data_IF_569263739118
#
_entry.id   IF_569263739118
#
_cell.length_a   1.000
_cell.length_b   1.000
_cell.length_c   1.000
_cell.angle_alpha   90.00
_cell.angle_beta   90.00
_cell.angle_gamma   90.00
#
_symmetry.space_group_name_H-M   'P 1'
#
loop_
_entity.id
_entity.type
_entity.pdbx_description
1 polymer ?
#
# COMPACT_ATOMS: atom_id res chain seq x y z
N UNK A 1 1.74 -4.96 29.84
CA UNK A 1 1.16 -5.98 28.77
C UNK A 1 0.65 -6.99 29.19
N UNK A 2 -0.34 -7.20 29.53
CA UNK A 2 -1.05 -8.09 30.29
C UNK A 2 -1.98 -9.03 29.08
N UNK A 3 -1.27 -9.75 28.73
CA UNK A 3 -1.82 -11.02 28.04
C UNK A 3 -3.27 -11.96 28.38
N UNK A 4 -4.12 -11.28 28.11
CA UNK A 4 -5.32 -12.55 28.67
C UNK A 4 -5.76 -12.91 27.54
N UNK A 5 -5.74 -14.53 27.48
CA UNK A 5 -6.88 -15.75 27.24
C UNK A 5 -6.90 -16.08 25.42
N UNK A 6 -6.28 -16.58 25.44
CA UNK A 6 -6.20 -17.13 23.82
C UNK A 6 -7.51 -17.55 23.73
N UNK A 7 -8.11 -17.18 22.67
CA UNK A 7 -9.30 -17.91 21.89
C UNK A 7 -8.87 -17.97 20.69
N UNK A 8 -8.35 -19.38 20.34
CA UNK A 8 -8.32 -19.70 18.78
C UNK A 8 -9.47 -20.05 17.77
N UNK A 9 -9.21 -18.69 17.19
CA UNK A 9 -10.76 -18.53 16.10
C UNK A 9 -10.00 -19.50 14.97
N UNK A 10 -9.93 -21.09 14.87
CA UNK A 10 -10.24 -21.57 13.45
C UNK A 10 -10.75 -20.63 12.51
N UNK A 11 -10.48 -20.11 11.12
CA UNK A 11 -10.76 -20.16 10.15
C UNK A 11 -12.49 -20.18 9.29
N UNK A 12 -12.81 -19.20 9.73
CA UNK A 12 -13.84 -18.95 8.80
C UNK A 12 -13.86 -18.29 7.60
N UNK A 13 -14.04 -19.02 6.26
CA UNK A 13 -13.88 -18.96 5.05
C UNK A 13 -15.10 -18.20 4.81
N UNK A 14 -14.56 -16.43 4.87
CA UNK A 14 -15.94 -15.44 4.61
C UNK A 14 -15.81 -15.25 3.72
N UNK A 15 -16.42 -14.89 2.23
CA UNK A 15 -16.70 -14.21 1.12
C UNK A 15 -16.34 -13.28 1.44
N UNK A 16 -15.40 -12.40 1.00
CA UNK A 16 -15.47 -10.94 1.14
C UNK A 16 -16.34 -10.41 0.87
N UNK A 17 -17.18 -9.30 1.61
CA UNK A 17 -17.89 -8.37 1.14
C UNK A 17 -17.28 -7.34 1.14
N UNK A 18 -17.23 -6.69 0.08
CA UNK A 18 -16.89 -5.55 -0.24
C UNK A 18 -18.03 -4.25 0.76
N UNK A 19 -17.33 -3.38 1.23
CA UNK A 19 -17.75 -2.42 1.91
C UNK A 19 -18.41 -1.20 1.08
N UNK A 20 -19.51 -1.35 1.81
CA UNK A 20 -20.77 -0.18 0.54
C UNK A 20 -21.04 0.88 1.37
N UNK A 21 -20.47 1.75 1.50
CA UNK A 21 -20.71 2.76 2.51
C UNK A 21 -22.32 3.32 1.74
N UNK A 22 -23.24 4.05 2.46
CA UNK A 22 -24.43 4.34 2.33
C UNK A 22 -24.48 5.32 1.09
N UNK A 23 -24.92 4.76 0.10
CA UNK A 23 -25.20 6.12 -1.24
C UNK A 23 -23.69 5.89 -2.29
N UNK A 24 -23.06 5.04 -2.16
CA UNK A 24 -22.33 4.70 -3.90
C UNK A 24 -22.22 3.61 -3.99
N UNK A 25 -23.68 3.95 -5.22
CA UNK A 25 -24.29 3.01 -6.30
C UNK A 25 -22.71 1.85 -6.90
N UNK A 26 -23.74 0.56 -7.09
CA UNK A 26 -22.39 0.22 -7.77
C UNK A 26 -21.93 0.57 -9.32
N UNK A 27 -20.47 1.28 -9.01
CA UNK A 27 -20.22 1.65 -10.59
C UNK A 27 -19.09 0.66 -10.63
N UNK A 28 -18.74 -0.34 -10.20
CA UNK A 28 -17.88 -1.10 -10.00
C UNK A 28 -17.88 -2.98 -10.58
N UNK A 29 -18.85 -3.01 -10.91
CA UNK A 29 -19.16 -4.37 -11.81
C UNK A 29 -20.05 -4.10 -13.00
N UNK A 30 -19.52 -4.83 -13.88
CA UNK A 30 -20.02 -4.60 -14.72
C UNK A 30 -19.01 -3.86 -16.37
N UNK A 31 -18.06 -4.52 -16.35
CA UNK A 31 -17.06 -4.37 -17.93
C UNK A 31 -15.62 -4.19 -18.05
N UNK A 32 -15.02 -4.93 -17.51
CA UNK A 32 -13.59 -4.59 -17.95
C UNK A 32 -13.30 -5.37 -19.28
N UNK A 33 -13.98 -4.71 -20.23
CA UNK A 33 -13.40 -4.29 -21.66
C UNK A 33 -12.42 -3.33 -21.57
N UNK A 34 -11.69 -3.57 -22.40
CA UNK A 34 -10.17 -3.39 -22.87
C UNK A 34 -9.90 -1.70 -22.60
N UNK A 35 -10.61 -0.71 -22.27
CA UNK A 35 -10.26 0.29 -22.21
C UNK A 35 -10.52 0.97 -20.89
N UNK A 36 -9.77 0.70 -19.82
CA UNK A 36 -9.41 1.27 -18.54
C UNK A 36 -9.82 3.07 -18.52
N UNK A 37 -10.93 3.54 -18.71
CA UNK A 37 -11.26 4.64 -18.11
C UNK A 37 -11.81 4.79 -16.96
N UNK A 38 -11.09 5.51 -15.84
CA UNK A 38 -11.31 5.84 -14.88
C UNK A 38 -12.30 7.31 -14.69
N UNK A 39 -13.37 7.11 -13.97
CA UNK A 39 -15.09 7.71 -14.29
C UNK A 39 -14.37 8.99 -13.24
N UNK A 40 -15.02 10.30 -13.70
CA UNK A 40 -14.80 11.54 -13.63
C UNK A 40 -14.28 12.15 -12.22
N UNK A 41 -15.60 10.99 -11.24
CA UNK A 41 -15.64 11.39 -10.01
C UNK A 41 -14.74 10.64 -9.50
N UNK A 42 -13.56 8.84 -9.71
CA UNK A 42 -12.95 9.09 -8.79
C UNK A 42 -11.49 9.93 -9.02
N UNK A 43 -11.68 10.73 -10.37
CA UNK A 43 -10.36 11.76 -9.83
C UNK A 43 -10.64 12.33 -8.64
N UNK A 44 -11.48 13.25 -8.33
CA UNK A 44 -11.62 14.17 -7.83
C UNK A 44 -11.34 13.58 -6.31
N UNK A 45 -11.72 12.54 -5.41
CA UNK A 45 -11.94 11.93 -4.57
C UNK A 45 -10.26 12.00 -4.55
N UNK A 46 -9.59 10.81 -5.19
CA UNK A 46 -8.56 10.45 -5.49
C UNK A 46 -7.63 11.84 -5.05
N UNK A 47 -7.75 13.15 -5.61
CA UNK A 47 -6.65 14.18 -5.50
C UNK A 47 -6.98 14.82 -4.34
N UNK A 48 -8.38 15.02 -3.42
CA UNK A 48 -8.51 15.81 -2.49
C UNK A 48 -7.32 15.55 -1.52
N UNK A 49 -7.52 13.67 -1.00
CA UNK A 49 -7.23 13.25 -0.04
C UNK A 49 -5.63 12.65 -0.11
N UNK A 50 -4.89 12.49 -1.56
CA UNK A 50 -3.54 12.32 -1.99
C UNK A 50 -2.43 13.29 -1.92
N UNK A 51 -2.79 14.39 -1.83
CA UNK A 51 -1.65 15.69 -2.09
C UNK A 51 -0.83 15.52 -0.67
N UNK A 52 -1.59 15.25 0.78
CA UNK A 52 -0.99 15.09 1.44
C UNK A 52 0.24 14.51 1.63
N UNK A 53 -0.05 12.71 1.49
CA UNK A 53 0.76 12.06 1.17
C UNK A 53 1.91 12.18 -0.06
N UNK A 54 1.58 12.60 -1.27
CA UNK A 54 2.29 12.55 -2.30
C UNK A 54 3.47 13.53 -1.63
N UNK A 55 3.27 14.58 -0.80
CA UNK A 55 3.95 15.79 -0.34
C UNK A 55 5.07 15.55 0.29
N UNK A 56 4.88 14.22 1.15
CA UNK A 56 5.72 13.27 1.99
C UNK A 56 7.14 13.13 1.48
N UNK A 57 6.92 12.94 -0.37
CA UNK A 57 8.21 12.34 -0.75
C UNK A 57 9.30 13.67 -1.48
N UNK A 58 10.45 13.53 -1.11
CA UNK A 58 11.28 14.21 -1.76
C UNK A 58 11.49 13.97 -2.97
N UNK A 59 11.65 14.86 -3.77
CA UNK A 59 12.10 14.41 -5.40
C UNK A 59 13.87 13.73 -5.68
N UNK A 60 13.79 12.71 -5.96
CA UNK A 60 15.31 11.94 -6.15
C UNK A 60 16.04 12.64 -7.16
N UNK A 61 15.51 13.14 -8.04
CA UNK A 61 15.67 13.62 -9.41
C UNK A 61 16.40 15.63 -9.33
N UNK A 62 17.53 15.33 -9.90
CA UNK A 62 18.22 16.52 -10.33
C UNK A 62 17.15 17.63 -11.07
N UNK A 63 17.04 18.95 -10.78
CA UNK A 63 16.29 19.94 -11.29
C UNK A 63 15.97 20.18 -12.57
N UNK A 64 17.16 19.77 -13.67
CA UNK A 64 16.98 20.00 -15.30
C UNK A 64 16.26 18.14 -15.50
N UNK A 65 15.62 17.45 -14.96
CA UNK A 65 14.80 16.35 -15.13
C UNK A 65 13.68 16.62 -14.97
N UNK A 66 12.93 17.42 -14.20
CA UNK A 66 11.99 17.11 -13.66
C UNK A 66 10.47 18.08 -14.60
N UNK A 67 11.16 17.79 -15.76
CA UNK A 67 9.45 18.07 -16.85
C UNK A 67 8.04 17.61 -15.79
N UNK A 68 8.18 16.53 -15.28
CA UNK A 68 6.77 16.44 -15.01
C UNK A 68 7.06 16.21 -13.09
N UNK A 69 6.13 16.92 -12.27
CA UNK A 69 6.25 17.08 -10.92
C UNK A 69 6.28 15.72 -10.61
N UNK A 70 7.14 15.15 -9.09
CA UNK A 70 6.99 13.99 -8.79
C UNK A 70 5.64 13.58 -7.90
N UNK A 71 5.20 14.61 -7.79
CA UNK A 71 3.40 14.57 -7.41
C UNK A 71 2.46 13.94 -8.17
N UNK A 72 2.21 14.73 -9.59
CA UNK A 72 1.79 13.88 -10.68
C UNK A 72 2.18 12.19 -10.98
N UNK A 73 3.20 12.24 -10.97
CA UNK A 73 3.85 10.75 -11.20
C UNK A 73 3.32 10.03 -10.17
N UNK A 74 3.29 9.95 -9.03
CA UNK A 74 2.92 9.25 -7.96
C UNK A 74 1.22 8.67 -7.79
N UNK A 75 0.67 9.77 -8.47
CA UNK A 75 -0.62 10.36 -8.37
C UNK A 75 -1.13 9.32 -9.47
N UNK A 76 -0.15 9.37 -10.80
CA UNK A 76 -0.60 8.61 -12.25
C UNK A 76 -0.18 7.04 -11.62
N UNK A 77 1.40 7.03 -11.03
CA UNK A 77 1.05 5.44 -10.39
C UNK A 77 0.21 4.87 -9.65
N UNK A 78 -0.27 5.29 -8.95
CA UNK A 78 -1.82 5.56 -7.58
C UNK A 78 -2.94 4.77 -8.55
N UNK A 79 -3.08 5.63 -9.04
CA UNK A 79 -4.39 5.33 -10.56
C UNK A 79 -3.95 4.19 -11.15
N UNK A 80 -3.04 4.18 -11.50
CA UNK A 80 -3.03 2.88 -12.61
C UNK A 80 -2.71 1.67 -11.51
N UNK A 81 -2.28 1.46 -10.89
CA UNK A 81 -2.46 0.20 -9.35
C UNK A 81 -3.57 0.03 -9.27
N UNK A 82 -4.59 1.33 -8.84
CA UNK A 82 -6.20 0.84 -8.62
C UNK A 82 -6.87 0.58 -9.98
N UNK A 83 -6.08 0.61 -11.09
CA UNK A 83 -7.03 -0.10 -12.22
C UNK A 83 -6.45 -1.29 -12.67
N UNK A 84 -5.62 -1.94 -11.45
CA UNK A 84 -5.02 -3.23 -11.79
C UNK A 84 -3.84 -3.38 -12.76
N UNK A 85 -2.97 -2.19 -12.73
CA UNK A 85 -1.90 -1.94 -13.39
C UNK A 85 -1.09 -2.69 -11.97
N UNK A 86 -0.40 -4.10 -12.60
CA UNK A 86 0.89 -4.21 -11.82
C UNK A 86 2.61 -4.30 -12.11
N UNK A 87 2.36 -3.23 -12.78
CA UNK A 87 4.11 -3.08 -13.85
C UNK A 87 4.16 -2.05 -14.03
N UNK A 88 5.59 -1.52 -14.20
CA UNK A 88 5.62 -0.29 -14.65
C UNK A 88 5.84 -0.11 -16.19
N UNK A 89 5.90 -0.83 -17.36
CA UNK A 89 5.42 -0.90 -18.13
C UNK A 89 3.88 -1.06 -18.51
N UNK A 90 2.79 -1.31 -17.58
CA UNK A 90 1.62 -1.06 -17.13
C UNK A 90 0.99 -0.03 -16.60
N UNK A 91 1.79 1.05 -15.84
CA UNK A 91 1.79 2.29 -15.68
C UNK A 91 2.00 3.11 -16.96
N UNK A 92 3.29 2.61 -17.40
CA UNK A 92 3.15 3.57 -18.82
C UNK A 92 2.37 3.65 -19.57
N UNK A 93 1.56 2.36 -19.88
CA UNK A 93 0.49 1.86 -20.66
C UNK A 93 -0.82 3.08 -20.17
N UNK A 94 -1.04 2.65 -18.92
CA UNK A 94 -2.06 3.40 -18.65
C UNK A 94 -2.27 4.59 -18.71
N UNK A 95 -1.27 5.70 -18.36
CA UNK A 95 -0.88 7.10 -18.66
C UNK A 95 -1.02 7.17 -20.36
N UNK A 96 -0.51 6.13 -20.78
CA UNK A 96 -0.55 7.24 -22.85
C UNK A 96 -1.93 6.47 -23.28
N UNK A 97 -2.91 5.21 -22.25
CA UNK A 97 -4.18 5.40 -22.96
C UNK A 97 -5.42 6.31 -22.36
N UNK A 98 -4.56 6.87 -20.87
CA UNK A 98 -5.89 8.15 -20.56
C UNK A 98 -5.06 9.17 -20.56
N UNK A 99 -4.61 9.74 -21.64
CA UNK A 99 -3.52 10.52 -21.68
C UNK A 99 -4.17 12.08 -21.87
N UNK A 100 -5.79 12.27 -22.36
CA UNK A 100 -5.97 13.10 -22.71
C UNK A 100 -6.93 13.74 -21.15
N UNK A 101 -7.51 12.82 -20.47
CA UNK A 101 -7.55 13.22 -19.58
C UNK A 101 -6.91 13.31 -18.20
N UNK A 102 -5.62 12.66 -18.50
CA UNK A 102 -5.06 13.02 -17.01
C UNK A 102 -4.33 14.44 -17.37
N UNK A 103 -3.92 14.48 -18.66
CA UNK A 103 -3.71 16.27 -18.90
C UNK A 103 -4.29 17.10 -18.69
N UNK A 104 -6.02 17.20 -18.74
CA UNK A 104 -7.18 18.09 -18.39
C UNK A 104 -7.27 18.24 -17.02
N UNK A 105 -7.36 17.03 -16.01
CA UNK A 105 -7.09 17.15 -14.93
C UNK A 105 -5.91 17.24 -14.26
N UNK A 106 -4.75 17.10 -14.43
CA UNK A 106 -3.44 17.11 -13.59
C UNK A 106 -2.80 18.43 -13.98
N UNK A 107 -2.95 18.93 -15.48
CA UNK A 107 -2.50 19.89 -16.22
C UNK A 107 -1.38 20.13 -16.35
N UNK A 108 -1.36 18.84 -17.08
CA UNK A 108 0.58 18.26 -17.51
C UNK A 108 1.12 19.29 -18.79
N UNK A 109 2.12 20.03 -18.77
CA UNK A 109 2.39 20.96 -19.51
C UNK A 109 3.03 19.95 -20.91
N UNK A 110 3.75 18.79 -20.48
CA UNK A 110 4.68 18.62 -21.24
C UNK A 110 4.02 16.52 -21.64
N UNK A 111 2.72 16.53 -21.51
CA UNK A 111 1.53 15.32 -21.74
C UNK A 111 1.95 14.47 -20.11
N UNK A 112 1.85 13.22 -20.68
CA UNK A 112 1.87 12.04 -19.60
C UNK A 112 3.51 11.89 -19.72
N UNK A 113 3.81 11.41 -18.44
CA UNK A 113 5.44 11.04 -17.75
C UNK A 113 5.81 9.28 -18.36
N UNK A 114 7.01 9.43 -19.50
CA UNK A 114 7.34 8.46 -20.14
C UNK A 114 7.70 7.08 -19.24
N UNK A 115 7.76 6.17 -19.97
CA UNK A 115 8.02 4.61 -19.01
C UNK A 115 9.27 4.29 -18.50
N UNK A 116 10.43 5.50 -18.76
CA UNK A 116 12.15 5.41 -18.60
C UNK A 116 11.75 6.51 -16.82
N UNK A 117 10.68 7.65 -17.08
CA UNK A 117 10.35 8.12 -15.58
C UNK A 117 9.30 7.97 -14.75
N UNK A 118 8.83 6.74 -15.16
CA UNK A 118 7.95 5.65 -14.23
C UNK A 118 9.42 5.17 -13.55
N UNK A 119 10.06 4.39 -14.52
CA UNK A 119 10.98 3.49 -14.02
C UNK A 119 11.87 3.90 -12.71
N UNK A 120 12.45 5.45 -13.08
CA UNK A 120 13.63 5.81 -12.29
C UNK A 120 13.15 6.17 -10.92
N UNK A 121 11.97 6.83 -11.15
CA UNK A 121 10.92 7.35 -9.74
C UNK A 121 10.66 5.92 -8.87
N UNK A 122 10.70 4.59 -9.05
CA UNK A 122 10.29 3.19 -8.47
C UNK A 122 11.57 2.62 -8.31
N UNK A 123 12.52 2.87 -8.94
CA UNK A 123 13.89 2.04 -8.81
C UNK A 123 14.26 3.52 -7.54
N UNK A 124 14.16 4.62 -7.55
CA UNK A 124 14.78 5.83 -6.59
C UNK A 124 13.96 5.53 -5.31
N UNK A 125 12.88 5.62 -5.15
CA UNK A 125 11.36 5.50 -3.66
C UNK A 125 11.49 4.01 -3.27
N UNK A 126 12.76 3.76 -2.10
CA UNK A 126 13.32 2.83 -1.34
C UNK A 126 11.34 2.44 -1.07
N UNK A 127 11.25 1.32 -0.21
CA UNK A 127 10.40 0.29 0.36
C UNK A 127 10.01 1.30 1.46
N UNK A 128 11.32 1.27 2.35
CA UNK A 128 11.35 2.05 3.92
C UNK A 128 10.61 4.03 3.74
N UNK A 129 11.08 4.42 3.00
CA UNK A 129 10.81 5.97 2.57
C UNK A 129 9.39 5.57 2.60
N UNK A 130 8.77 4.74 1.72
CA UNK A 130 7.18 4.85 1.05
C UNK A 130 6.48 4.11 2.43
N UNK A 131 6.74 2.98 3.27
CA UNK A 131 6.42 2.62 4.34
C UNK A 131 6.45 3.59 5.38
N UNK A 132 7.33 4.49 5.65
CA UNK A 132 7.31 5.39 6.67
C UNK A 132 6.54 6.60 6.31
N UNK A 133 6.42 7.35 5.23
CA UNK A 133 5.69 8.10 4.70
C UNK A 133 4.28 8.13 4.80
N UNK A 134 3.64 6.42 4.37
CA UNK A 134 2.71 5.98 4.18
C UNK A 134 2.01 6.21 6.23
N UNK A 135 2.54 5.20 6.64
CA UNK A 135 2.62 5.36 7.94
C UNK A 135 2.14 7.32 9.06
N UNK A 136 3.19 7.89 8.03
CA UNK A 136 2.93 9.28 9.05
C UNK A 136 1.55 9.94 8.12
N UNK A 137 1.41 9.84 6.84
CA UNK A 137 0.31 9.78 6.15
C UNK A 137 -1.52 9.56 7.46
N UNK A 138 -1.41 8.19 7.58
CA UNK A 138 -2.31 7.62 8.40
C UNK A 138 -1.97 8.11 9.81
N UNK A 139 -1.31 8.30 10.34
CA UNK A 139 -1.07 8.94 11.52
C UNK A 139 -1.66 10.45 11.58
N UNK A 140 -1.44 10.81 10.36
CA UNK A 140 -2.20 12.58 10.17
C UNK A 140 -3.37 12.66 9.98
N UNK A 141 -3.92 11.77 9.07
CA UNK A 141 -5.32 11.97 8.69
C UNK A 141 -6.32 10.80 9.53
N UNK A 142 -5.78 10.02 9.96
CA UNK A 142 -6.65 9.33 11.35
C UNK A 142 -6.43 9.51 12.83
N UNK A 143 -5.22 10.41 13.14
CA UNK A 143 -5.02 10.12 14.58
C UNK A 143 -4.46 9.05 14.89
N UNK A 144 -4.69 8.75 16.22
CA UNK A 144 -4.33 7.58 16.84
C UNK A 144 -5.00 6.57 16.73
N UNK A 145 -4.81 5.30 16.52
CA UNK A 145 -5.80 3.92 16.01
C UNK A 145 -7.05 4.53 17.00
N UNK A 146 -7.82 4.37 15.95
CA UNK A 146 -9.20 4.36 16.81
C UNK A 146 -9.64 2.58 17.40
N UNK A 147 -9.20 1.81 16.52
CA UNK A 147 -9.78 0.57 16.47
C UNK A 147 -8.91 0.02 17.59
N UNK A 148 -9.81 -0.98 18.68
CA UNK A 148 -9.32 -1.73 19.86
C UNK A 148 -9.08 -3.35 19.39
N UNK A 149 -9.29 -3.88 18.15
CA UNK A 149 -8.66 -4.67 17.36
C UNK A 149 -8.03 -4.52 16.31
N UNK A 150 -6.64 -4.81 16.33
CA UNK A 150 -5.90 -5.11 15.51
C UNK A 150 -5.29 -6.36 14.89
N UNK A 151 -5.58 -6.65 13.47
CA UNK A 151 -4.65 -8.14 12.76
C UNK A 151 -3.57 -7.42 12.67
N UNK A 152 -2.39 -8.67 12.86
CA UNK A 152 -1.02 -8.58 11.83
C UNK A 152 -1.09 -9.71 11.11
N UNK A 153 -0.50 -9.36 9.94
CA UNK A 153 -0.27 -10.46 9.48
C UNK A 153 0.30 -11.12 8.48
N UNK A 154 1.70 -11.70 8.17
CA UNK A 154 2.47 -11.64 7.67
C UNK A 154 2.58 -12.42 6.23
N UNK A 155 2.69 -11.95 5.36
CA UNK A 155 2.83 -12.44 3.85
C UNK A 155 3.80 -12.50 2.83
N UNK A 156 4.78 -13.51 2.54
CA UNK A 156 5.37 -13.77 1.40
C UNK A 156 5.14 -12.87 0.18
N UNK A 157 5.98 -12.13 -0.19
CA UNK A 157 5.82 -11.93 -2.00
C UNK A 157 6.49 -13.26 -2.77
N UNK A 158 5.81 -13.82 -3.29
CA UNK A 158 5.87 -15.33 -4.04
C UNK A 158 7.38 -14.64 -5.33
N UNK A 159 7.19 -13.30 -6.31
CA UNK A 159 7.64 -13.40 -7.06
C UNK A 159 9.33 -12.58 -6.62
N UNK A 160 9.37 -12.65 -5.30
CA UNK A 160 11.06 -12.62 -4.54
C UNK A 160 11.70 -13.45 -4.27
N UNK A 161 11.33 -14.66 -4.49
CA UNK A 161 11.85 -15.43 -4.54
C UNK A 161 13.37 -16.02 -5.03
N UNK A 162 14.38 -15.91 -4.42
CA UNK A 162 15.66 -16.58 -4.79
C UNK A 162 16.02 -18.01 -4.53
N UNK A 163 16.65 -18.55 -5.32
CA UNK A 163 17.85 -19.51 -4.80
C UNK A 163 16.50 -20.40 -4.15
N UNK A 164 15.55 -20.93 -5.28
CA UNK A 164 14.30 -22.00 -4.66
C UNK A 164 14.60 -23.12 -4.61
N UNK A 165 13.64 -23.52 -3.40
CA UNK A 165 13.55 -25.06 -3.17
C UNK A 165 14.81 -25.30 -2.09
N UNK A 166 15.80 -24.51 -2.10
CA UNK A 166 17.40 -25.33 -1.88
C UNK A 166 17.64 -24.25 0.03
N UNK A 167 17.68 -24.93 1.03
CA UNK A 167 18.41 -23.96 1.84
C UNK A 167 18.84 -22.88 1.88
N UNK A 168 19.25 -22.21 0.63
CA UNK A 168 19.67 -21.31 0.70
C UNK A 168 18.63 -19.95 -0.21
N UNK A 169 17.10 -20.78 -0.03
CA UNK A 169 16.30 -19.89 -0.21
C UNK A 169 15.44 -18.16 0.64
N UNK A 170 16.01 -17.55 -0.16
CA UNK A 170 15.16 -15.99 0.36
C UNK A 170 14.57 -15.61 -0.37
N UNK A 171 13.43 -14.74 0.28
CA UNK A 171 12.42 -14.12 0.19
C UNK A 171 11.98 -13.07 0.89
N UNK A 172 11.30 -11.96 0.08
CA UNK A 172 10.68 -10.70 0.64
C UNK A 172 9.50 -11.32 1.98
N UNK A 173 9.17 -10.95 2.87
CA UNK A 173 7.84 -10.62 3.32
C UNK A 173 7.43 -9.42 4.19
N UNK A 174 6.38 -9.03 4.15
CA UNK A 174 5.44 -7.90 4.14
C UNK A 174 4.59 -8.45 5.33
N UNK A 175 4.71 -7.57 6.52
CA UNK A 175 3.43 -7.67 7.97
C UNK A 175 2.85 -6.42 7.65
N UNK A 176 1.94 -6.55 7.64
CA UNK A 176 0.83 -5.31 7.78
C UNK A 176 0.06 -5.55 8.94
N UNK A 177 -0.23 -4.10 9.51
CA UNK A 177 -1.45 -3.90 11.05
C UNK A 177 -2.83 -3.36 10.18
N UNK A 178 -3.69 -4.38 10.58
CA UNK A 178 -5.24 -3.66 10.15
C UNK A 178 -5.92 -3.40 11.03
N UNK A 179 -6.68 -2.62 11.32
CA UNK A 179 -8.07 -2.06 12.05
C UNK A 179 -9.34 -2.98 11.70
N UNK A 180 -9.66 -4.01 12.77
CA UNK A 180 -10.89 -4.58 12.86
C UNK A 180 -12.23 -3.19 12.36
N UNK A 181 -12.64 -2.17 13.13
CA UNK A 181 -13.44 -1.79 12.88
C UNK A 181 -13.69 -0.69 11.85
N UNK A 182 -12.15 0.37 11.79
CA UNK A 182 -11.64 0.70 10.72
C UNK A 182 -11.63 0.60 9.70
N UNK A 183 -11.79 -0.84 9.08
CA UNK A 183 -11.33 -1.88 8.11
C UNK A 183 -10.08 -0.92 7.26
N UNK A 184 -9.05 -0.66 7.81
CA UNK A 184 -7.74 0.17 7.42
C UNK A 184 -7.02 -0.24 7.50
N UNK A 185 -5.63 -0.47 6.73
CA UNK A 185 -4.22 -0.56 6.84
C UNK A 185 -3.83 0.50 7.76
N UNK A 186 -2.77 0.35 9.36
CA UNK A 186 -2.67 1.67 9.76
C UNK A 186 -0.73 1.67 9.34
N UNK A 187 -0.28 0.21 8.84
CA UNK A 187 1.20 0.39 8.83
C UNK A 187 1.87 -0.95 8.21
N UNK A 188 2.87 -1.11 7.38
CA UNK A 188 3.14 -2.23 6.69
C UNK A 188 4.93 -2.20 7.04
N UNK A 189 5.40 -3.49 7.37
CA UNK A 189 6.59 -3.42 7.07
C UNK A 189 7.28 -4.66 6.44
N UNK A 190 8.26 -4.24 5.32
CA UNK A 190 8.90 -5.97 4.98
C UNK A 190 10.26 -6.08 5.45
N UNK A 191 10.75 -7.43 5.15
CA UNK A 191 11.78 -7.93 5.92
C UNK A 191 11.80 -8.90 4.87
N UNK A 192 13.70 -9.40 4.54
CA UNK A 192 14.41 -10.45 4.30
C UNK A 192 13.95 -12.08 5.03
N UNK A 193 13.48 -13.12 4.85
CA UNK A 193 13.38 -14.18 5.91
C UNK A 193 14.89 -14.59 6.12
N UNK A 194 16.01 -14.59 5.65
CA UNK A 194 17.57 -14.55 6.32
C UNK A 194 17.64 -13.64 6.76
N UNK A 195 17.64 -12.21 6.97
CA UNK A 195 18.06 -11.08 8.11
C UNK A 195 17.23 -10.84 8.94
N UNK A 196 15.73 -11.54 9.23
CA UNK A 196 14.85 -11.29 10.23
C UNK A 196 13.98 -12.26 10.24
N UNK A 197 13.52 -12.55 11.26
CA UNK A 197 12.27 -13.34 11.52
C UNK A 197 10.91 -12.50 12.23
N UNK A 198 9.55 -13.29 11.52
CA UNK A 198 8.63 -12.64 11.03
C UNK A 198 8.18 -11.98 12.81
N UNK A 199 8.46 -12.68 13.67
CA UNK A 199 8.63 -12.24 15.00
C UNK A 199 8.66 -11.13 15.97
N UNK A 200 10.53 -10.53 15.28
CA UNK A 200 10.89 -9.47 15.27
C UNK A 200 10.12 -7.95 14.70
N UNK A 201 9.80 -8.37 13.45
CA UNK A 201 9.44 -7.64 12.60
C UNK A 201 8.05 -7.00 12.85
N UNK A 202 7.02 -8.22 13.41
CA UNK A 202 5.92 -8.18 14.06
C UNK A 202 6.00 -7.13 15.59
N UNK A 203 7.11 -7.11 16.47
CA UNK A 203 7.77 -6.25 17.39
C UNK A 203 7.24 -4.94 17.21
N UNK A 204 8.56 -5.05 16.24
CA UNK A 204 9.28 -3.42 16.18
C UNK A 204 7.99 -2.71 15.49
N UNK A 205 7.47 -3.29 14.28
CA UNK A 205 5.76 -2.52 13.75
C UNK A 205 4.81 -2.22 15.05
N UNK A 206 4.74 -2.80 16.32
CA UNK A 206 4.13 -2.33 17.13
C UNK A 206 4.38 -1.38 17.64
N UNK A 207 5.70 -1.37 18.16
CA UNK A 207 6.57 -0.23 18.19
C UNK A 207 6.64 0.85 17.48
N UNK A 208 6.81 1.43 16.05
CA UNK A 208 6.56 1.74 15.21
C UNK A 208 5.22 2.64 15.34
N UNK A 209 4.32 1.87 15.05
CA UNK A 209 2.99 2.54 15.77
C UNK A 209 2.62 3.02 16.82
N UNK A 210 3.13 2.39 17.75
CA UNK A 210 2.99 3.26 19.06
C UNK A 210 1.71 2.32 19.95
N UNK A 211 1.55 1.27 19.71
CA UNK A 211 0.23 0.54 19.92
C UNK A 211 0.37 0.41 21.20
N UNK A 212 -0.68 0.76 21.76
CA UNK A 212 -0.96 0.61 23.64
C UNK A 212 -2.68 0.40 23.89
N UNK A 213 -2.48 0.08 25.07
CA UNK A 213 -3.77 -0.75 25.18
C UNK A 213 -4.86 -1.05 24.13
N UNK A 214 -4.29 -1.69 23.11
CA UNK A 214 -4.88 -2.66 22.19
C UNK A 214 -4.78 -4.22 22.43
N UNK A 215 -5.68 -4.82 22.00
CA UNK A 215 -5.97 -6.10 21.70
C UNK A 215 -5.33 -6.52 19.81
N UNK A 216 -4.03 -7.19 20.08
CA UNK A 216 -3.57 -7.57 18.79
C UNK A 216 -3.79 -9.27 18.41
N UNK A 217 -4.16 -9.10 17.21
CA UNK A 217 -4.58 -10.66 16.64
C UNK A 217 -3.33 -11.26 15.74
N UNK A 218 -2.87 -12.28 16.25
CA UNK A 218 -1.47 -12.86 15.32
C UNK A 218 -1.89 -14.47 14.64
N UNK A 219 -0.62 -14.33 14.19
CA UNK A 219 -1.18 -15.92 13.90
C UNK A 219 -0.57 -16.86 14.57
N UNK A 220 -0.97 -18.33 14.56
CA UNK A 220 -0.59 -19.01 15.86
C UNK A 220 0.85 -19.34 15.92
N UNK A 221 1.68 -19.21 14.93
CA UNK A 221 3.04 -19.10 14.61
C UNK A 221 3.89 -18.41 16.01
N UNK A 222 2.92 -17.21 16.14
CA UNK A 222 3.51 -16.29 17.37
C UNK A 222 3.59 -16.19 18.57
N UNK A 223 2.30 -17.52 18.67
CA UNK A 223 2.25 -17.98 20.07
C UNK A 223 3.35 -18.56 20.77
N UNK A 224 4.51 -17.95 21.07
CA UNK A 224 5.92 -18.12 21.49
C UNK A 224 5.72 -17.97 22.86
N UNK A 225 6.33 -18.17 23.95
CA UNK A 225 6.49 -17.47 25.48
C UNK A 225 7.33 -16.89 25.60
N UNK A 226 7.33 -15.55 24.21
CA UNK A 226 8.33 -14.66 23.92
C UNK A 226 7.52 -12.94 23.14
N UNK A 227 6.78 -12.94 23.59
CA UNK A 227 6.30 -11.57 22.95
C UNK A 227 6.00 -10.94 24.11
#
# INVERSE_FOLDING_TARGET
VHVFGYKCVTSVRSKARYFNPEGAESICSKNWDKKATFAPKCYKMVFENISDFTNLFIDPRRGQGQRHKLHDIIVIILMAILSGQQSIKGFARFAQSNKEDLVTHLGLKHGVPSFNTFRYIMEAISEDIFAKNFLTYMQTQYGSMADDYISMDGKCIKSSVQGGNTSAQNFISVVSAFGHDSKMAYGMKSFENKKSGEVAVVQSLITDLKITDKTITLDALHCKKKL
#
